data_IF_900735965191
#
_entry.id   IF_900735965191
#
_cell.length_a   1.000
_cell.length_b   1.000
_cell.length_c   1.000
_cell.angle_alpha   90.00
_cell.angle_beta   90.00
_cell.angle_gamma   90.00
#
_symmetry.space_group_name_H-M   'P 1'
#
loop_
_entity.id
_entity.type
_entity.pdbx_description
1 polymer ?
#
# COMPACT_ATOMS: atom_id res chain seq x y z
N UNK A 1 -23.11 16.06 -20.22
CA UNK A 1 -23.95 15.99 -19.00
C UNK A 1 -24.97 14.58 -19.30
N UNK A 2 -25.40 13.64 -20.49
CA UNK A 2 -26.28 12.95 -20.60
C UNK A 2 -25.45 11.41 -20.14
N UNK A 3 -24.69 11.24 -19.89
CA UNK A 3 -23.94 10.63 -19.09
C UNK A 3 -23.17 10.31 -17.89
N UNK A 4 -23.15 10.97 -17.56
CA UNK A 4 -23.11 11.26 -15.44
C UNK A 4 -25.20 11.17 -15.00
N UNK A 5 -25.88 11.18 -15.93
CA UNK A 5 -27.04 10.86 -14.97
C UNK A 5 -26.70 9.27 -15.48
N UNK A 6 -26.54 8.75 -16.50
CA UNK A 6 -26.71 7.05 -16.82
C UNK A 6 -25.97 6.70 -15.67
N UNK A 7 -25.18 7.17 -15.27
CA UNK A 7 -23.80 6.62 -14.14
C UNK A 7 -24.47 6.41 -12.35
N UNK A 8 -25.26 7.64 -12.43
CA UNK A 8 -26.13 8.23 -10.91
C UNK A 8 -27.07 7.54 -11.09
N UNK A 9 -27.91 6.88 -12.46
CA UNK A 9 -29.35 5.75 -12.27
C UNK A 9 -28.39 4.50 -11.59
N UNK A 10 -27.12 3.77 -12.26
CA UNK A 10 -26.68 2.49 -12.28
C UNK A 10 -26.07 2.57 -10.90
N UNK A 11 -25.49 3.97 -10.43
CA UNK A 11 -24.90 3.87 -8.49
C UNK A 11 -26.24 3.61 -7.92
N UNK A 12 -27.04 4.58 -7.74
CA UNK A 12 -28.41 4.42 -7.11
C UNK A 12 -29.04 2.93 -7.00
N UNK A 13 -29.22 2.32 -8.04
CA UNK A 13 -29.77 1.44 -8.39
C UNK A 13 -29.03 0.30 -7.80
N UNK A 14 -27.33 0.08 -7.58
CA UNK A 14 -27.19 -1.06 -6.94
C UNK A 14 -26.51 -0.52 -5.77
N UNK A 15 -27.12 0.56 -5.36
CA UNK A 15 -27.13 1.05 -4.08
C UNK A 15 -28.47 0.34 -3.28
N UNK A 16 -29.48 0.83 -3.83
CA UNK A 16 -30.96 0.33 -3.89
C UNK A 16 -31.22 -1.39 -3.48
N UNK A 17 -30.12 -1.56 -4.48
CA UNK A 17 -30.15 -3.86 -4.27
C UNK A 17 -29.42 -4.10 -3.34
N UNK A 18 -27.92 -3.10 -2.89
CA UNK A 18 -27.49 -3.82 -1.63
C UNK A 18 -28.38 -3.68 -0.59
N UNK A 19 -29.06 -2.26 -0.57
CA UNK A 19 -29.66 -1.89 0.74
C UNK A 19 -30.67 -3.21 1.10
N UNK A 20 -31.45 -3.58 0.05
CA UNK A 20 -32.47 -4.49 -0.28
C UNK A 20 -31.80 -6.42 0.24
N UNK A 21 -31.01 -6.45 0.11
CA UNK A 21 -30.34 -7.30 0.35
C UNK A 21 -29.50 -7.32 1.92
N UNK A 22 -29.52 -6.42 2.24
CA UNK A 22 -29.65 -6.47 3.54
C UNK A 22 -30.55 -6.27 4.72
N UNK A 23 -31.36 -5.98 3.88
CA UNK A 23 -32.48 -5.50 5.16
C UNK A 23 -33.48 -6.95 5.35
N UNK A 24 -33.53 -7.81 4.06
CA UNK A 24 -33.61 -9.03 4.14
C UNK A 24 -33.28 -10.29 4.87
N UNK A 25 -31.97 -9.78 5.14
CA UNK A 25 -30.99 -10.82 5.90
C UNK A 25 -30.52 -10.04 7.55
N UNK A 26 -31.29 -9.31 7.85
CA UNK A 26 -31.12 -8.69 9.77
C UNK A 26 -30.00 -9.04 10.29
N UNK A 27 -28.97 -8.68 9.29
CA UNK A 27 -27.63 -8.62 10.16
C UNK A 27 -27.20 -6.91 9.87
N UNK A 28 -27.12 -6.30 11.01
CA UNK A 28 -26.66 -4.75 11.19
C UNK A 28 -25.10 -4.39 10.86
N UNK A 29 -24.27 -5.74 11.37
CA UNK A 29 -23.37 -5.68 10.65
C UNK A 29 -22.39 -5.85 9.36
N UNK A 30 -23.16 -5.59 8.16
CA UNK A 30 -22.95 -5.86 6.80
C UNK A 30 -23.37 -4.74 6.49
N UNK A 31 -25.19 -4.02 7.64
CA UNK A 31 -25.34 -3.15 6.89
C UNK A 31 -24.21 -1.88 7.32
N UNK A 32 -23.72 -1.71 8.24
CA UNK A 32 -22.63 -0.98 8.85
C UNK A 32 -21.25 -0.95 7.75
N UNK A 33 -20.83 -1.73 8.01
CA UNK A 33 -19.57 -2.25 6.48
C UNK A 33 -20.35 -1.52 5.01
N UNK A 34 -21.46 -2.34 4.54
CA UNK A 34 -21.84 -1.71 3.43
C UNK A 34 -22.01 0.27 3.21
N UNK A 35 -22.71 0.34 4.20
CA UNK A 35 -22.29 2.40 4.50
C UNK A 35 -21.28 2.66 4.49
N UNK A 36 -20.70 2.27 5.25
CA UNK A 36 -18.83 2.89 5.79
C UNK A 36 -18.21 2.76 4.03
N UNK A 37 -18.52 1.77 3.59
CA UNK A 37 -17.98 1.59 1.65
C UNK A 37 -18.88 2.66 0.93
N UNK A 38 -19.86 2.34 1.01
CA UNK A 38 -20.66 3.68 0.11
C UNK A 38 -20.37 4.97 0.57
N UNK A 39 -20.21 5.60 2.21
CA UNK A 39 -20.10 6.73 2.12
C UNK A 39 -18.60 6.59 1.98
N UNK A 40 -17.87 6.25 2.09
CA UNK A 40 -16.08 6.08 2.30
C UNK A 40 -15.87 6.74 0.52
N UNK A 41 -16.15 5.39 -0.43
CA UNK A 41 -16.23 5.22 -1.89
C UNK A 41 -16.85 6.86 -2.39
N UNK A 42 -18.32 6.86 -1.65
CA UNK A 42 -18.85 8.42 -2.38
C UNK A 42 -18.01 9.71 -1.87
N UNK A 43 -17.98 9.80 -0.94
CA UNK A 43 -17.13 11.28 -0.36
C UNK A 43 -15.82 11.29 -0.98
N UNK A 44 -14.94 10.25 -1.37
CA UNK A 44 -13.57 10.64 -1.83
C UNK A 44 -13.86 11.18 -3.40
N UNK A 45 -14.62 10.39 -3.99
CA UNK A 45 -15.13 10.40 -5.52
C UNK A 45 -15.95 12.25 -5.78
N UNK A 46 -16.51 12.42 -4.77
CA UNK A 46 -17.74 13.97 -4.69
C UNK A 46 -17.03 14.90 -4.63
N UNK A 47 -15.53 14.82 -3.31
CA UNK A 47 -14.68 15.90 -3.73
C UNK A 47 -13.96 15.83 -4.27
N UNK A 48 -13.22 14.40 -4.95
CA UNK A 48 -12.19 14.19 -5.91
C UNK A 48 -13.14 14.94 -7.31
N UNK A 49 -14.84 14.61 -7.89
CA UNK A 49 -14.86 15.36 -8.60
C UNK A 49 -14.87 16.89 -8.88
N UNK A 50 -15.24 17.38 -8.07
CA UNK A 50 -14.88 18.97 -7.17
C UNK A 50 -13.51 19.63 -7.65
N UNK A 51 -12.57 18.95 -7.27
CA UNK A 51 -11.24 19.37 -8.07
C UNK A 51 -10.64 18.66 -8.49
N UNK A 52 -10.53 17.87 -9.20
CA UNK A 52 -10.21 16.95 -10.65
C UNK A 52 -10.50 18.30 -11.54
N UNK A 53 -11.51 18.72 -12.21
CA UNK A 53 -11.82 19.33 -13.09
C UNK A 53 -10.58 20.60 -13.29
N UNK A 54 -9.88 21.29 -12.10
CA UNK A 54 -8.98 22.33 -11.99
C UNK A 54 -7.36 21.29 -12.03
N UNK A 55 -7.13 20.16 -11.50
CA UNK A 55 -5.92 19.70 -11.42
C UNK A 55 -5.32 18.97 -12.47
N UNK A 56 -6.40 18.77 -13.62
CA UNK A 56 -5.74 17.93 -14.82
C UNK A 56 -5.21 18.87 -15.92
N UNK A 57 -5.73 20.18 -15.94
CA UNK A 57 -5.35 21.29 -16.18
C UNK A 57 -3.64 21.74 -16.23
N UNK A 58 -3.27 21.50 -15.16
CA UNK A 58 -2.11 22.04 -14.37
C UNK A 58 -0.98 21.15 -15.32
N UNK A 59 -0.21 22.17 -15.85
CA UNK A 59 1.37 21.62 -16.62
C UNK A 59 1.79 20.12 -15.71
N UNK A 60 2.38 19.51 -16.59
CA UNK A 60 2.62 18.27 -15.96
C UNK A 60 3.88 18.52 -15.08
N UNK A 61 4.50 19.53 -15.28
CA UNK A 61 5.82 19.44 -14.44
C UNK A 61 5.39 20.18 -12.97
N UNK A 62 4.36 20.66 -12.81
CA UNK A 62 3.31 21.14 -11.82
C UNK A 62 3.23 19.80 -10.79
N UNK A 63 2.06 19.34 -11.76
CA UNK A 63 1.55 18.56 -11.33
C UNK A 63 2.64 17.19 -10.81
N UNK A 64 3.67 16.76 -11.61
CA UNK A 64 5.18 16.26 -10.66
C UNK A 64 5.14 16.79 -9.69
N UNK A 65 6.06 18.32 -9.78
CA UNK A 65 6.26 18.75 -8.27
C UNK A 65 5.42 18.19 -7.14
N UNK A 66 3.76 18.49 -7.34
CA UNK A 66 2.90 18.19 -6.65
C UNK A 66 2.97 16.82 -5.92
N UNK A 67 3.06 15.01 -7.07
CA UNK A 67 3.71 14.06 -6.63
C UNK A 67 5.15 14.13 -5.90
N UNK A 68 5.47 15.05 -5.77
CA UNK A 68 7.10 14.66 -5.19
C UNK A 68 6.68 14.99 -3.65
N UNK A 69 5.45 15.73 -3.38
CA UNK A 69 4.89 15.87 -1.76
C UNK A 69 4.10 15.00 -1.61
N UNK A 70 3.65 13.98 -1.80
CA UNK A 70 3.15 13.00 -1.95
C UNK A 70 3.03 12.25 -0.82
N UNK A 71 1.93 11.77 0.57
CA UNK A 71 2.12 11.91 1.73
C UNK A 71 2.98 10.45 1.62
N UNK A 72 2.91 9.70 1.08
CA UNK A 72 3.62 8.03 1.36
C UNK A 72 5.03 8.09 1.82
N UNK A 73 5.63 9.49 0.57
CA UNK A 73 6.97 9.85 0.77
C UNK A 73 7.80 10.64 2.30
N UNK A 74 6.56 10.92 2.94
CA UNK A 74 6.58 11.70 4.20
C UNK A 74 6.26 10.21 5.31
N UNK A 75 5.21 9.70 4.88
CA UNK A 75 4.81 8.45 5.97
C UNK A 75 6.00 7.41 6.27
N UNK A 76 6.52 6.83 4.83
CA UNK A 76 7.49 6.19 4.89
C UNK A 76 8.80 6.65 5.33
N UNK A 77 9.46 7.94 5.32
CA UNK A 77 10.44 7.93 6.16
C UNK A 77 10.13 8.77 7.86
N UNK A 78 9.23 8.89 8.33
CA UNK A 78 8.49 8.94 9.32
C UNK A 78 8.78 7.94 10.43
N UNK A 79 8.04 6.71 9.43
CA UNK A 79 7.78 5.34 9.52
C UNK A 79 9.33 4.62 10.04
N UNK A 80 10.27 4.87 9.21
CA UNK A 80 11.65 4.30 9.31
C UNK A 80 12.34 5.11 10.55
N UNK A 81 12.24 6.91 10.19
CA UNK A 81 13.53 7.28 11.52
C UNK A 81 12.45 7.32 12.92
N UNK A 82 11.43 7.15 12.99
CA UNK A 82 10.78 7.50 14.14
C UNK A 82 9.76 6.25 14.99
N UNK A 83 8.98 5.68 13.92
CA UNK A 83 7.81 4.57 14.53
C UNK A 83 8.89 3.39 14.53
N UNK A 84 9.22 2.98 13.53
CA UNK A 84 10.10 1.71 13.75
C UNK A 84 10.86 1.20 14.90
N UNK A 85 11.66 2.88 15.24
CA UNK A 85 12.89 2.99 16.28
C UNK A 85 12.17 2.24 17.66
N UNK A 86 11.04 2.98 17.72
CA UNK A 86 9.96 2.70 19.06
C UNK A 86 9.88 1.69 19.46
N UNK A 87 9.39 0.02 18.11
CA UNK A 87 8.93 -0.79 18.22
C UNK A 87 9.99 -1.45 19.64
N UNK A 88 9.10 -1.93 20.67
CA UNK A 88 9.53 -2.21 21.74
C UNK A 88 8.61 -3.48 21.91
N UNK A 89 10.03 -4.55 22.20
CA UNK A 89 10.01 -6.33 22.83
C UNK A 89 11.03 -6.58 23.24
N UNK A 90 10.56 -7.25 24.67
CA UNK A 90 11.36 -7.45 25.80
C UNK A 90 12.65 -8.25 25.10
N UNK A 91 12.29 -9.11 23.99
CA UNK A 91 13.47 -9.46 23.53
C UNK A 91 14.78 -8.75 22.47
N UNK A 92 15.54 -8.25 23.22
CA UNK A 92 16.33 -7.12 22.27
C UNK A 92 17.11 -8.18 20.79
N UNK A 93 17.49 -9.14 20.64
CA UNK A 93 17.43 -9.80 19.73
C UNK A 93 16.54 -9.61 18.75
N UNK A 94 15.24 -9.96 18.63
CA UNK A 94 13.83 -10.14 18.09
C UNK A 94 13.20 -8.37 17.89
N UNK A 95 13.52 -7.55 18.69
CA UNK A 95 13.58 -6.27 18.32
C UNK A 95 14.05 -5.88 17.31
N UNK A 96 15.72 -6.08 17.27
CA UNK A 96 16.92 -5.81 16.79
C UNK A 96 16.26 -6.25 14.96
N UNK A 97 16.17 -7.46 15.07
CA UNK A 97 15.68 -8.69 14.05
C UNK A 97 14.44 -7.90 13.01
N UNK A 98 13.54 -7.56 13.73
CA UNK A 98 12.27 -6.69 13.46
C UNK A 98 12.40 -5.09 12.63
N UNK A 99 12.76 -4.42 13.80
CA UNK A 99 12.97 -3.08 13.57
C UNK A 99 13.98 -3.14 12.25
N UNK A 100 14.96 -4.07 12.12
CA UNK A 100 16.13 -3.61 10.64
C UNK A 100 15.31 -4.42 9.44
N UNK A 101 14.55 -5.65 9.65
CA UNK A 101 13.61 -5.69 8.07
C UNK A 101 12.75 -5.13 7.70
N UNK A 102 11.64 -4.71 8.18
CA UNK A 102 10.96 -3.48 8.60
C UNK A 102 11.69 -1.70 7.56
N UNK A 103 13.07 -1.60 8.72
CA UNK A 103 13.60 -0.63 8.34
C UNK A 103 13.94 -0.84 6.37
N UNK A 104 14.21 -1.88 5.97
CA UNK A 104 14.82 -2.19 5.16
C UNK A 104 13.84 -2.16 4.05
N UNK A 105 12.86 -2.96 4.68
CA UNK A 105 11.61 -3.52 3.55
C UNK A 105 10.71 -2.15 3.26
N UNK A 106 10.97 -0.92 4.02
CA UNK A 106 10.66 0.64 3.67
C UNK A 106 11.41 1.41 3.00
N UNK A 107 12.82 1.21 3.30
CA UNK A 107 13.70 1.93 2.40
C UNK A 107 13.58 1.54 1.12
N UNK A 108 13.80 0.04 0.72
CA UNK A 108 13.92 -0.26 -0.75
C UNK A 108 12.96 0.61 -1.70
N UNK A 109 11.70 -0.06 -0.93
CA UNK A 109 10.40 0.32 -1.75
C UNK A 109 9.88 2.12 -2.08
N UNK A 110 10.88 2.70 -1.08
CA UNK A 110 10.01 4.46 -0.77
C UNK A 110 11.81 5.25 -2.26
N UNK A 111 13.15 4.51 -2.24
CA UNK A 111 13.82 4.54 -3.22
C UNK A 111 13.49 4.02 -4.36
N UNK A 112 12.56 2.89 -4.36
CA UNK A 112 11.63 2.36 -5.86
C UNK A 112 10.86 3.38 -6.43
N UNK A 113 9.98 4.23 -5.40
CA UNK A 113 8.98 4.88 -5.98
C UNK A 113 9.85 6.14 -6.15
N UNK A 114 10.45 6.70 -5.70
CA UNK A 114 11.23 7.73 -6.26
C UNK A 114 11.82 7.66 -7.34
N UNK A 115 12.57 6.83 -7.40
CA UNK A 115 13.16 6.47 -8.63
C UNK A 115 11.95 5.92 -10.32
N UNK A 116 10.74 5.54 -9.67
CA UNK A 116 9.60 5.64 -10.87
C UNK A 116 9.47 6.77 -11.06
N UNK A 117 9.06 7.88 -9.97
CA UNK A 117 8.70 9.10 -10.40
C UNK A 117 9.42 9.97 -11.21
N UNK A 118 10.63 10.01 -10.97
CA UNK A 118 11.92 10.59 -12.12
C UNK A 118 11.69 9.70 -13.27
N UNK A 119 11.31 8.05 -12.92
CA UNK A 119 11.45 7.69 -15.06
C UNK A 119 10.21 8.19 -15.67
N UNK A 120 8.81 8.54 -14.75
CA UNK A 120 7.60 8.65 -15.24
C UNK A 120 7.78 10.50 -15.74
N UNK A 121 8.67 11.24 -14.93
CA UNK A 121 9.05 12.16 -15.79
C UNK A 121 9.46 12.15 -17.31
N UNK A 122 10.46 11.13 -17.00
CA UNK A 122 11.19 11.29 -18.16
C UNK A 122 9.85 10.50 -19.21
N UNK A 123 9.44 9.16 -19.12
CA UNK A 123 8.97 8.60 -20.31
C UNK A 123 7.17 9.37 -20.34
N UNK A 124 7.19 9.90 -19.77
CA UNK A 124 5.54 10.59 -19.75
C UNK A 124 4.78 9.76 -19.76
N UNK A 125 4.58 8.68 -18.92
CA UNK A 125 3.96 7.66 -19.16
C UNK A 125 4.06 6.44 -17.79
N UNK A 126 3.40 5.62 -16.74
CA UNK A 126 2.68 4.91 -16.09
C UNK A 126 3.60 3.51 -16.15
N UNK A 127 3.24 2.76 -17.02
CA UNK A 127 3.77 1.74 -17.85
C UNK A 127 2.13 0.84 -17.52
N UNK A 128 2.46 -0.59 -17.69
CA UNK A 128 1.53 -1.12 -17.50
C UNK A 128 1.61 -2.08 -16.46
N UNK A 129 0.15 -3.30 -16.29
CA UNK A 129 0.55 -4.14 -15.36
C UNK A 129 1.69 -5.17 -14.99
N UNK A 130 2.01 -5.75 -16.39
CA UNK A 130 3.67 -6.25 -16.13
C UNK A 130 5.14 -5.41 -15.40
N UNK A 131 4.69 -4.10 -15.95
CA UNK A 131 5.86 -3.02 -15.63
C UNK A 131 5.63 -3.33 -14.09
N UNK A 132 4.69 -2.80 -13.15
CA UNK A 132 4.59 -2.76 -11.93
C UNK A 132 4.87 -3.88 -10.92
N UNK A 133 4.47 -5.01 -12.24
CA UNK A 133 4.45 -6.63 -11.40
C UNK A 133 5.69 -7.01 -11.13
N UNK A 134 6.76 -6.45 -12.21
CA UNK A 134 8.29 -6.55 -12.20
C UNK A 134 8.77 -5.73 -11.17
N UNK A 135 8.29 -4.73 -10.63
CA UNK A 135 8.53 -3.40 -9.93
C UNK A 135 8.36 -4.21 -8.38
N UNK A 136 6.83 -4.70 -8.29
CA UNK A 136 6.92 -5.79 -6.86
C UNK A 136 7.34 -6.81 -6.40
N UNK A 137 8.01 -7.68 -7.50
CA UNK A 137 8.77 -8.76 -6.80
C UNK A 137 10.44 -8.43 -7.35
N UNK A 138 10.57 -7.15 -7.51
CA UNK A 138 12.07 -6.87 -7.89
C UNK A 138 12.20 -6.42 -6.52
N UNK A 139 10.90 -5.50 -5.89
CA UNK A 139 11.49 -4.95 -4.52
C UNK A 139 11.18 -5.34 -3.74
N UNK A 140 10.67 -6.91 -3.56
CA UNK A 140 10.47 -7.94 -2.72
C UNK A 140 11.77 -8.50 -2.49
N UNK A 141 12.11 -9.14 -3.92
CA UNK A 141 13.60 -9.60 -3.58
C UNK A 141 14.89 -8.71 -3.26
N UNK A 142 14.82 -7.47 -3.53
CA UNK A 142 15.97 -6.55 -3.03
C UNK A 142 15.87 -6.45 -1.84
N UNK A 143 14.65 -6.51 -1.05
CA UNK A 143 14.86 -5.59 0.55
C UNK A 143 15.16 -7.40 1.19
N UNK A 144 14.80 -8.66 0.75
CA UNK A 144 14.76 -10.19 1.64
C UNK A 144 16.46 -10.03 1.81
N UNK A 145 17.21 -9.79 -0.13
CA UNK A 145 18.70 -10.15 -0.07
C UNK A 145 19.20 -8.74 1.18
N UNK A 146 18.65 -7.82 0.72
CA UNK A 146 19.60 -6.94 1.91
C UNK A 146 19.41 -7.03 3.48
N UNK A 147 18.43 -7.31 3.85
CA UNK A 147 17.60 -7.63 5.16
C UNK A 147 18.55 -9.14 5.37
N UNK A 148 18.23 -10.36 4.63
CA UNK A 148 19.55 -11.19 4.92
C UNK A 148 21.23 -10.88 5.28
N UNK A 149 21.44 -9.89 4.28
CA UNK A 149 23.08 -9.47 4.20
C UNK A 149 22.97 -8.58 5.19
N UNK A 150 22.11 -7.89 6.06
CA UNK A 150 22.64 -6.94 7.18
C UNK A 150 22.19 -7.74 8.43
N UNK A 151 22.20 -9.36 8.45
CA UNK A 151 21.83 -10.13 9.51
C UNK A 151 20.50 -10.27 9.80
N UNK A 152 19.77 -10.03 9.53
CA UNK A 152 18.26 -10.69 9.36
C UNK A 152 18.23 -12.17 9.41
N UNK A 153 17.37 -12.47 10.04
CA UNK A 153 16.98 -13.95 10.02
C UNK A 153 16.40 -14.37 8.60
N UNK A 154 16.96 -15.00 7.77
CA UNK A 154 16.50 -15.60 6.33
C UNK A 154 14.94 -16.17 6.76
N UNK A 155 15.01 -17.27 7.92
CA UNK A 155 14.01 -18.10 8.26
C UNK A 155 12.64 -16.66 8.37
N UNK A 156 13.03 -16.04 9.28
CA UNK A 156 12.14 -15.08 9.54
C UNK A 156 11.65 -14.48 8.17
N UNK A 157 12.83 -14.05 6.97
CA UNK A 157 11.92 -13.16 6.21
C UNK A 157 11.50 -14.40 5.56
N UNK A 158 11.48 -15.19 5.08
CA UNK A 158 10.63 -16.60 4.34
C UNK A 158 9.61 -16.41 4.61
N UNK A 159 8.57 -16.96 6.06
CA UNK A 159 7.57 -16.67 6.95
C UNK A 159 7.12 -15.35 6.77
N UNK A 160 7.50 -14.30 7.27
CA UNK A 160 7.43 -12.99 7.01
C UNK A 160 6.35 -12.90 5.92
N UNK A 161 6.88 -13.15 4.82
CA UNK A 161 6.47 -12.70 3.08
C UNK A 161 5.51 -13.89 2.76
N UNK A 162 5.58 -15.08 3.32
CA UNK A 162 4.15 -16.12 3.23
C UNK A 162 3.33 -15.26 3.92
N UNK A 163 3.14 -14.66 5.40
CA UNK A 163 2.21 -13.92 6.17
C UNK A 163 1.56 -13.16 4.96
N UNK A 164 2.48 -11.98 4.18
CA UNK A 164 2.19 -10.71 3.77
C UNK A 164 2.09 -11.54 2.04
N UNK A 165 2.06 -12.51 1.64
CA UNK A 165 1.49 -12.73 0.48
C UNK A 165 0.41 -12.00 0.09
N UNK A 166 -1.09 -12.43 0.70
CA UNK A 166 -2.30 -12.11 0.53
C UNK A 166 -2.49 -10.57 0.29
N UNK A 167 -1.87 -10.13 1.21
CA UNK A 167 -1.62 -8.43 0.70
C UNK A 167 -0.97 -7.86 -0.40
N UNK A 168 0.20 -8.27 -0.83
CA UNK A 168 0.70 -8.24 -1.62
C UNK A 168 0.19 -8.38 -3.38
N UNK A 169 -0.58 -9.58 -3.24
CA UNK A 169 -1.87 -10.09 -4.07
C UNK A 169 -2.73 -8.76 -4.07
N UNK A 170 -3.20 -8.91 -3.52
CA UNK A 170 -4.39 -7.89 -3.55
C UNK A 170 -3.58 -6.01 -3.76
N UNK A 171 -2.24 -6.16 -3.50
CA UNK A 171 -2.10 -4.85 -3.86
C UNK A 171 -1.71 -5.07 -5.60
N UNK A 172 -1.01 -5.82 -6.21
CA UNK A 172 -0.96 -6.54 -7.65
C UNK A 172 -2.30 -5.95 -8.52
N UNK A 173 -3.12 -6.82 -7.34
CA UNK A 173 -4.53 -6.20 -8.35
C UNK A 173 -5.14 -5.24 -8.42
N UNK A 174 -5.19 -4.32 -7.04
CA UNK A 174 -5.38 -2.87 -7.00
C UNK A 174 -4.79 -2.08 -8.03
N UNK A 175 -3.63 -2.36 -8.16
CA UNK A 175 -2.60 -1.78 -9.39
C UNK A 175 -3.31 -1.72 -10.98
N UNK A 176 -3.24 -3.06 -10.73
CA UNK A 176 -4.11 -3.72 -12.05
C UNK A 176 -5.33 -2.86 -12.21
N UNK A 177 -6.33 -3.05 -11.47
CA UNK A 177 -7.76 -1.78 -11.92
C UNK A 177 -7.36 -0.75 -12.40
N UNK A 178 -6.32 0.21 -11.00
CA UNK A 178 -5.88 1.34 -11.40
C UNK A 178 -5.36 1.74 -13.02
N UNK A 179 -4.43 0.85 -13.06
CA UNK A 179 -3.94 0.97 -15.02
C UNK A 179 -5.44 0.83 -16.05
N UNK A 180 -6.24 -0.21 -15.59
CA UNK A 180 -6.71 -0.11 -16.78
C UNK A 180 -8.29 0.24 -16.68
N UNK A 181 -8.39 1.72 -15.29
CA UNK A 181 -9.53 2.38 -15.28
C UNK A 181 -9.22 3.69 -16.69
N UNK A 182 -10.01 3.56 -17.76
CA UNK A 182 -10.07 4.91 -18.85
C UNK A 182 -10.09 6.66 -18.11
N UNK A 183 -10.60 6.71 -16.93
CA UNK A 183 -11.44 7.87 -16.06
C UNK A 183 -9.74 8.06 -15.54
N UNK A 184 -8.67 7.81 -15.71
CA UNK A 184 -7.25 8.01 -14.84
C UNK A 184 -6.55 8.85 -16.28
N UNK A 185 -5.89 9.56 -16.25
CA UNK A 185 -4.58 9.92 -16.79
C UNK A 185 -3.21 8.97 -15.86
N UNK A 186 -2.19 8.94 -16.94
CA UNK A 186 -1.44 8.18 -16.31
C UNK A 186 -0.47 9.15 -14.73
N UNK A 187 -0.81 10.37 -14.75
CA UNK A 187 -0.18 10.99 -13.61
C UNK A 187 -1.24 10.92 -12.45
N UNK A 188 -2.39 10.52 -12.48
CA UNK A 188 -3.53 10.23 -11.55
C UNK A 188 -3.61 9.06 -11.59
N UNK A 189 -3.38 8.19 -12.48
CA UNK A 189 -2.84 6.73 -12.19
C UNK A 189 -1.56 6.53 -11.45
N UNK A 190 -0.84 7.49 -11.31
CA UNK A 190 0.77 7.14 -10.46
C UNK A 190 0.32 7.47 -9.09
N UNK A 191 -0.52 8.73 -9.12
CA UNK A 191 -1.14 8.90 -7.68
C UNK A 191 -1.77 8.08 -7.11
N UNK A 192 -2.74 7.03 -7.24
CA UNK A 192 -3.71 6.19 -7.16
C UNK A 192 -2.49 4.94 -6.83
N UNK A 193 -1.63 4.51 -7.20
CA UNK A 193 -0.16 3.90 -7.34
C UNK A 193 -0.01 3.85 -5.78
N UNK A 194 0.55 5.37 -6.18
CA UNK A 194 0.99 5.67 -4.73
C UNK A 194 0.24 5.65 -3.72
N UNK A 195 -0.90 5.92 -3.07
CA UNK A 195 -1.99 5.81 -2.23
C UNK A 195 -2.58 4.18 -1.77
N UNK A 196 -2.47 3.07 -2.87
CA UNK A 196 -2.34 1.91 -2.90
C UNK A 196 -1.29 1.00 -1.87
N UNK A 197 0.12 2.07 -2.31
CA UNK A 197 1.03 1.58 -1.65
C UNK A 197 1.06 1.70 -0.36
N UNK A 198 0.74 3.26 -0.31
CA UNK A 198 0.83 3.94 1.40
C UNK A 198 -0.14 3.07 1.97
N UNK A 199 -1.83 2.65 1.75
CA UNK A 199 -2.19 1.42 2.42
C UNK A 199 -1.51 0.13 2.58
N UNK A 200 -0.87 -0.23 1.67
CA UNK A 200 -0.27 -1.50 2.08
C UNK A 200 0.56 -1.54 3.14
N UNK A 201 1.48 -0.53 3.09
CA UNK A 201 2.70 0.06 4.07
C UNK A 201 2.23 -0.05 5.38
N UNK A 202 1.00 0.72 5.46
CA UNK A 202 0.04 1.07 6.72
C UNK A 202 -0.10 -0.06 7.14
N UNK A 203 -0.78 -1.01 6.51
CA UNK A 203 -1.45 -2.29 6.84
C UNK A 203 -0.13 -2.79 7.50
N UNK A 204 1.10 -2.91 6.98
CA UNK A 204 2.10 -3.42 7.33
C UNK A 204 2.79 -3.02 8.43
N UNK A 205 2.79 -1.78 9.09
CA UNK A 205 3.07 -1.12 10.01
C UNK A 205 2.00 -1.42 11.53
N UNK A 206 1.22 -1.30 10.74
CA UNK A 206 0.11 -1.48 12.23
C UNK A 206 0.32 -2.97 12.42
N UNK A 207 0.05 -4.12 11.38
CA UNK A 207 0.28 -5.45 11.85
C UNK A 207 1.74 -5.87 12.29
N UNK A 208 2.69 -4.76 12.36
CA UNK A 208 3.94 -4.90 13.06
C UNK A 208 3.62 -5.56 14.76
N UNK A 209 2.73 -5.15 15.39
CA UNK A 209 1.70 -4.90 16.69
C UNK A 209 1.71 -6.66 17.15
N UNK A 210 0.84 -6.97 15.38
CA UNK A 210 0.28 -8.44 15.16
C UNK A 210 1.60 -9.44 15.38
N UNK A 211 2.63 -8.88 14.65
CA UNK A 211 4.05 -9.60 14.44
C UNK A 211 4.92 -9.58 15.84
N UNK A 212 4.32 -8.84 16.57
CA UNK A 212 5.10 -8.79 17.98
C UNK A 212 4.32 -9.81 18.81
N UNK A 213 2.83 -9.98 18.40
CA UNK A 213 2.10 -10.82 19.45
C UNK A 213 2.11 -12.27 19.22
N UNK A 214 1.83 -12.32 17.83
CA UNK A 214 1.30 -13.30 17.16
C UNK A 214 1.77 -14.13 15.71
N UNK A 215 2.70 -14.45 15.97
CA UNK A 215 2.68 -15.94 14.72
C UNK A 215 4.23 -16.73 15.50
N UNK A 216 3.33 -18.10 16.07
CA UNK A 216 4.71 -19.23 16.81
C UNK A 216 4.75 -19.49 15.96
N UNK A 217 5.06 -19.70 14.52
CA UNK A 217 6.08 -19.80 13.50
C UNK A 217 6.98 -18.87 13.43
N UNK A 218 6.78 -17.73 13.38
CA UNK A 218 7.73 -15.92 12.80
C UNK A 218 8.58 -16.47 14.48
N UNK A 219 7.89 -16.55 16.16
CA UNK A 219 8.12 -16.54 17.17
C UNK A 219 9.41 -17.94 16.91
N UNK A 220 9.02 -18.81 16.93
CA UNK A 220 9.95 -20.22 16.55
C UNK A 220 11.33 -19.84 16.04
N UNK A 221 11.14 -18.80 14.52
CA UNK A 221 12.25 -18.79 13.78
C UNK A 221 13.02 -17.91 14.27
N UNK A 222 12.66 -17.00 15.62
CA UNK A 222 13.27 -15.79 16.49
C UNK A 222 13.43 -16.58 17.75
N UNK A 223 13.72 -17.86 18.05
CA UNK A 223 14.06 -18.59 19.62
C UNK A 223 15.32 -18.58 19.32
N UNK A 224 15.58 -19.55 18.40
CA UNK A 224 17.54 -19.76 18.37
C UNK A 224 18.21 -19.26 17.35
N UNK A 225 17.95 -18.23 17.42
CA UNK A 225 18.82 -17.28 16.37
C UNK A 225 19.84 -16.32 17.27
N UNK A 226 21.12 -16.34 16.79
CA UNK A 226 22.25 -16.00 17.25
C UNK A 226 22.39 -14.79 16.20
N UNK A 227 22.53 -13.59 16.56
CA UNK A 227 23.20 -12.15 16.01
C UNK A 227 24.44 -12.45 15.06
N UNK A 228 25.23 -12.61 14.10
CA UNK A 228 26.33 -12.52 13.64
C UNK A 228 27.09 -11.65 14.50
N UNK A 229 28.17 -11.99 15.24
CA UNK A 229 29.57 -11.29 15.70
C UNK A 229 30.03 -10.46 14.58
N UNK A 230 29.58 -9.23 14.49
CA UNK A 230 30.23 -7.63 14.24
C UNK A 230 29.22 -6.87 13.92
N UNK A 231 27.55 -6.70 13.82
CA UNK A 231 27.17 -6.07 13.11
C UNK A 231 27.01 -4.94 14.47
#
# INVERSE_FOLDING_TARGET
MKESFGFAATFIGSLTTVLLAVINKGNDYAVYASLFIIAGVGILFFSKMTKVKDESRMPFETRISILKRHEIFYNLKKWIDFDIRRIDIENKKRQWNIQTHMKIKFNVFLEGLLKELEKIKERRTVGDYEYWHVFLNRGILEYIDKAVKSGVNEKYCEIFEEYHQKSELNTAESIREILQNPLYDDLEKFSAILDRFLWAFRETHNDIHKIIKMNGRLEKALENWEIPRGC
#
